data_IF_487346305763
#
_entry.id   IF_487346305763
#
_cell.length_a   1.000
_cell.length_b   1.000
_cell.length_c   1.000
_cell.angle_alpha   90.00
_cell.angle_beta   90.00
_cell.angle_gamma   90.00
#
_symmetry.space_group_name_H-M   'P 1'
#
loop_
_entity.id
_entity.type
_entity.pdbx_description
1 polymer ?
#
# COMPACT_ATOMS: atom_id res chain seq x y z
N UNK A 1 -14.65 -3.35 -4.96
CA UNK A 1 -13.93 -2.89 -3.56
C UNK A 1 -15.16 -1.84 -3.56
N UNK A 2 -15.76 -1.72 -2.51
CA UNK A 2 -16.59 -0.53 -1.80
C UNK A 2 -15.70 0.58 -0.85
N UNK A 3 -15.50 1.22 -0.34
CA UNK A 3 -15.27 2.39 0.84
C UNK A 3 -14.85 1.65 1.75
N UNK A 4 -15.69 0.45 2.60
CA UNK A 4 -15.60 -0.40 3.84
C UNK A 4 -14.63 -1.44 3.38
N UNK A 5 -14.51 -1.71 2.53
CA UNK A 5 -13.42 -2.39 1.73
C UNK A 5 -11.79 -2.46 1.73
N UNK A 6 -12.08 -0.94 1.08
CA UNK A 6 -10.57 -0.50 1.37
C UNK A 6 -10.21 0.33 3.11
N UNK A 7 -11.10 0.65 3.95
CA UNK A 7 -10.98 0.79 5.23
C UNK A 7 -10.74 -0.39 5.94
N UNK A 8 -11.58 -1.51 5.34
CA UNK A 8 -11.05 -2.49 6.40
C UNK A 8 -9.51 -3.23 5.58
N UNK A 9 -8.81 -3.05 4.63
CA UNK A 9 -8.27 -3.34 4.30
C UNK A 9 -7.02 -2.78 4.78
N UNK A 10 -7.15 -1.46 4.69
CA UNK A 10 -6.32 -0.79 5.31
C UNK A 10 -5.76 -1.22 6.98
N UNK A 11 -6.64 -1.53 7.51
CA UNK A 11 -7.39 -1.87 8.82
C UNK A 11 -6.40 -3.31 8.75
N UNK A 12 -6.12 -3.98 7.96
CA UNK A 12 -5.64 -5.24 8.07
C UNK A 12 -4.10 -5.05 7.71
N UNK A 13 -3.64 -3.99 6.97
CA UNK A 13 -2.31 -3.47 6.90
C UNK A 13 -1.83 -3.39 8.07
N UNK A 14 -2.53 -2.56 9.16
CA UNK A 14 -2.29 -2.00 10.20
C UNK A 14 -2.31 -2.59 11.04
N UNK A 15 -2.91 -3.60 11.38
CA UNK A 15 -2.86 -4.58 12.45
C UNK A 15 -2.16 -6.21 12.27
N UNK A 16 -2.07 -6.32 11.02
CA UNK A 16 -1.23 -7.36 10.47
C UNK A 16 0.56 -7.29 10.73
N UNK A 17 0.88 -6.31 10.89
CA UNK A 17 2.27 -5.55 11.03
C UNK A 17 2.69 -5.63 12.40
N UNK A 18 2.79 -7.08 12.83
CA UNK A 18 3.12 -6.93 14.37
C UNK A 18 4.08 -8.16 14.37
N UNK A 19 4.95 -8.30 15.44
CA UNK A 19 5.74 -9.43 15.11
C UNK A 19 5.10 -10.68 15.79
N UNK A 20 4.32 -10.37 16.80
CA UNK A 20 3.05 -11.07 17.53
C UNK A 20 2.45 -11.74 16.56
N UNK A 21 1.77 -12.79 16.35
CA UNK A 21 0.51 -13.26 15.25
C UNK A 21 -0.78 -12.12 16.38
N UNK A 22 -1.50 -11.85 15.35
CA UNK A 22 -2.70 -11.60 16.10
C UNK A 22 -3.70 -12.74 15.30
N UNK A 23 -4.64 -12.99 16.65
CA UNK A 23 -5.82 -14.26 15.93
C UNK A 23 -6.79 -13.56 15.19
N UNK A 24 -8.49 -13.81 15.15
CA UNK A 24 -8.98 -12.89 14.34
C UNK A 24 -9.17 -11.46 14.56
N UNK A 25 -9.01 -10.68 13.27
CA UNK A 25 -9.20 -9.38 13.65
C UNK A 25 -10.70 -8.84 14.50
N UNK A 26 -11.93 -9.77 14.01
CA UNK A 26 -12.92 -9.85 15.06
C UNK A 26 -13.04 -10.15 15.98
N UNK A 27 -12.29 -10.86 16.90
CA UNK A 27 -12.10 -11.42 18.22
C UNK A 27 -11.23 -10.22 18.71
N UNK A 28 -10.33 -9.92 18.57
CA UNK A 28 -9.64 -8.86 18.99
C UNK A 28 -10.48 -7.05 18.74
N UNK A 29 -11.46 -7.38 18.08
CA UNK A 29 -12.69 -6.16 17.94
C UNK A 29 -13.38 -6.47 19.55
N UNK A 30 -13.71 -7.16 20.04
CA UNK A 30 -14.39 -7.48 21.15
C UNK A 30 -13.19 -7.66 22.58
N UNK A 31 -12.15 -7.49 22.30
CA UNK A 31 -11.16 -7.42 23.46
C UNK A 31 -10.83 -5.39 24.24
N UNK A 32 -12.38 -4.98 24.73
CA UNK A 32 -11.93 -3.77 24.91
C UNK A 32 -10.70 -3.44 25.04
N UNK A 33 -10.59 -2.30 24.65
CA UNK A 33 -9.14 -1.17 25.69
C UNK A 33 -9.31 -1.00 27.24
N UNK A 34 -9.97 -1.84 27.80
CA UNK A 34 -10.84 -1.36 29.40
C UNK A 34 -9.84 -2.20 30.29
N UNK A 35 -8.71 -2.46 30.11
CA UNK A 35 -6.97 -3.21 30.86
C UNK A 35 -6.33 -1.54 31.04
N UNK A 36 -7.02 -0.57 31.92
CA UNK A 36 -6.19 0.49 32.48
C UNK A 36 -4.76 -0.81 33.58
N UNK A 37 -3.68 -0.70 32.79
CA UNK A 37 -2.40 -0.42 33.66
C UNK A 37 -1.62 -1.57 33.20
N UNK A 38 -2.16 -2.63 31.90
CA UNK A 38 -0.71 -3.40 31.86
C UNK A 38 -0.12 -2.66 30.13
N UNK A 39 1.07 -2.25 29.99
CA UNK A 39 1.40 -1.68 28.79
C UNK A 39 1.19 -3.08 28.00
N UNK A 40 0.89 -2.68 26.71
CA UNK A 40 0.05 -3.75 25.82
C UNK A 40 2.01 -3.55 25.50
N UNK A 41 2.35 -4.75 25.20
CA UNK A 41 3.78 -4.86 25.11
C UNK A 41 3.78 -4.14 23.73
N UNK A 42 5.07 -3.50 23.71
CA UNK A 42 5.09 -2.57 22.25
C UNK A 42 5.75 -3.47 21.43
N UNK A 43 4.67 -4.16 20.45
CA UNK A 43 4.83 -5.14 19.51
C UNK A 43 5.44 -4.51 18.34
N UNK A 44 6.51 -5.30 18.32
CA UNK A 44 7.79 -5.09 17.31
C UNK A 44 6.69 -4.78 15.72
N UNK A 45 7.20 -4.06 14.65
CA UNK A 45 6.68 -4.13 13.75
C UNK A 45 7.37 -5.03 12.91
N UNK A 46 6.67 -5.88 11.87
CA UNK A 46 7.37 -6.37 11.06
C UNK A 46 7.68 -6.06 9.56
N UNK A 47 7.45 -4.64 9.29
CA UNK A 47 7.74 -3.97 8.25
C UNK A 47 7.58 -2.15 7.97
N UNK A 48 8.27 -1.43 7.56
CA UNK A 48 7.91 -0.13 7.37
C UNK A 48 7.04 0.09 6.04
N UNK A 49 5.93 0.84 6.48
CA UNK A 49 5.58 1.13 4.51
C UNK A 49 5.66 2.65 4.47
N UNK A 50 6.48 2.86 3.22
CA UNK A 50 6.98 3.92 2.50
C UNK A 50 6.35 4.75 1.50
N UNK A 51 5.31 3.65 1.06
CA UNK A 51 4.16 4.17 0.15
C UNK A 51 3.28 2.92 -0.09
N UNK A 52 2.23 3.42 -0.43
CA UNK A 52 1.18 2.29 -0.93
C UNK A 52 0.23 2.87 -1.95
N UNK A 53 -0.55 2.17 -2.80
CA UNK A 53 -1.97 2.28 -3.12
C UNK A 53 -2.64 1.40 -3.95
N UNK A 54 -3.76 1.45 -3.00
CA UNK A 54 -4.99 0.71 -3.24
C UNK A 54 -5.74 0.83 -4.02
N UNK A 55 -6.18 0.02 -5.08
CA UNK A 55 -6.78 0.28 -6.28
C UNK A 55 -8.08 -0.93 -6.22
N UNK A 56 -9.00 -1.39 -6.96
CA UNK A 56 -9.80 -2.21 -7.19
C UNK A 56 -9.64 -3.72 -7.23
N UNK A 57 -8.95 -3.88 -8.09
CA UNK A 57 -8.50 -4.92 -8.64
C UNK A 57 -6.83 -5.26 -8.02
N UNK A 58 -5.97 -4.35 -7.88
CA UNK A 58 -4.56 -4.76 -7.05
C UNK A 58 -4.38 -3.40 -6.21
N UNK A 59 -3.13 -3.60 -5.66
CA UNK A 59 -2.06 -2.77 -4.68
C UNK A 59 -1.21 -2.94 -5.16
N UNK A 60 -0.36 -2.03 -4.75
CA UNK A 60 0.86 -1.85 -5.03
C UNK A 60 1.67 -1.45 -3.07
N UNK A 61 2.95 -1.72 -2.52
CA UNK A 61 3.42 -1.35 -1.59
C UNK A 61 5.03 -1.00 -1.64
N UNK A 62 5.53 -0.14 -1.08
CA UNK A 62 6.47 0.12 -0.66
C UNK A 62 7.15 -0.39 0.40
N UNK A 63 8.13 -1.34 1.01
CA UNK A 63 8.12 -2.00 2.73
C UNK A 63 9.20 -1.76 2.63
N UNK A 64 9.72 -1.35 3.95
CA UNK A 64 11.40 -2.01 4.15
C UNK A 64 10.86 -2.56 5.55
N UNK A 65 11.78 -3.69 5.24
CA UNK A 65 11.88 -4.90 6.48
C UNK A 65 12.56 -4.73 7.42
N UNK A 66 11.98 -4.78 8.80
CA UNK A 66 12.36 -4.72 9.72
C UNK A 66 12.94 -5.58 11.15
N UNK A 67 12.40 -6.90 10.07
CA UNK A 67 12.88 -7.96 10.95
C UNK A 67 13.15 -9.26 9.79
N UNK A 68 13.95 -10.11 9.92
CA UNK A 68 13.98 -11.46 9.38
C UNK A 68 12.58 -11.90 8.93
N UNK A 69 12.87 -11.67 7.44
CA UNK A 69 11.63 -12.53 6.50
C UNK A 69 10.35 -11.77 7.03
N UNK A 70 10.13 -10.06 7.27
CA UNK A 70 9.31 -9.58 7.82
C UNK A 70 8.43 -9.36 6.71
N UNK A 71 9.04 -8.91 5.51
CA UNK A 71 7.75 -8.57 4.56
C UNK A 71 6.67 -10.42 4.12
N UNK A 72 7.93 -10.84 4.46
CA UNK A 72 6.45 -12.61 3.67
C UNK A 72 6.09 -12.65 4.95
N UNK A 73 6.35 -12.75 6.23
CA UNK A 73 5.30 -12.44 7.56
C UNK A 73 4.35 -11.90 7.04
N UNK A 74 4.64 -10.58 7.09
CA UNK A 74 3.46 -9.75 6.59
C UNK A 74 2.71 -9.81 5.70
N UNK A 75 3.09 -10.32 4.68
CA UNK A 75 2.09 -10.58 3.20
C UNK A 75 1.46 -11.97 3.65
N UNK A 76 1.76 -12.81 4.62
CA UNK A 76 0.73 -14.35 4.56
C UNK A 76 -0.09 -14.02 5.45
N UNK A 77 0.15 -12.98 6.21
CA UNK A 77 -0.58 -12.43 7.12
C UNK A 77 -2.17 -11.59 6.74
N UNK A 78 -1.37 -10.48 5.53
CA UNK A 78 -2.11 -9.93 4.83
C UNK A 78 -3.33 -10.81 3.64
N UNK A 79 -3.01 -12.22 3.64
CA UNK A 79 -3.51 -13.14 2.82
C UNK A 79 -4.87 -13.60 3.96
N UNK A 80 -4.89 -13.19 5.14
CA UNK A 80 -6.56 -13.22 5.80
C UNK A 80 -7.65 -12.31 5.29
N UNK A 81 -7.72 -11.61 4.32
CA UNK A 81 -8.40 -10.29 4.20
C UNK A 81 -8.94 -11.37 3.13
N UNK A 82 -8.64 -11.80 2.20
CA UNK A 82 -9.96 -12.91 1.24
C UNK A 82 -10.91 -13.42 2.41
N UNK A 83 -11.07 -14.13 3.30
CA UNK A 83 -11.66 -14.75 4.10
C UNK A 83 -13.06 -13.49 4.98
N UNK A 84 -12.10 -12.05 5.30
CA UNK A 84 -13.34 -11.01 4.99
C UNK A 84 -14.41 -10.55 4.08
N UNK A 85 -13.57 -10.36 2.87
CA UNK A 85 -14.21 -10.04 1.67
C UNK A 85 -15.19 -11.22 1.43
N UNK A 86 -14.49 -12.45 1.40
CA UNK A 86 -15.41 -13.55 0.71
C UNK A 86 -17.02 -13.57 1.49
N UNK A 87 -16.44 -13.35 2.98
CA UNK A 87 -18.07 -13.19 3.86
C UNK A 87 -18.87 -12.33 3.94
N UNK A 88 -18.27 -11.42 3.61
CA UNK A 88 -19.24 -9.74 3.36
C UNK A 88 -20.04 -9.83 1.95
N UNK A 89 -18.91 -10.59 1.05
CA UNK A 89 -20.22 -10.55 0.04
C UNK A 89 -20.38 -11.99 -0.96
N UNK A 90 -20.42 -13.06 -0.10
CA UNK A 90 -20.97 -14.38 0.28
C UNK A 90 -20.53 -15.21 -1.37
N UNK A 91 -19.11 -15.10 -1.21
CA UNK A 91 -18.23 -15.33 -2.33
C UNK A 91 -17.08 -16.47 -1.67
N UNK A 92 -17.02 -17.41 -2.79
CA UNK A 92 -15.91 -18.13 -2.38
C UNK A 92 -14.79 -18.77 -3.43
N UNK A 93 -13.65 -18.95 -2.93
CA UNK A 93 -12.79 -19.34 -3.62
C UNK A 93 -11.43 -17.89 -3.26
N UNK A 94 -10.73 -18.13 -4.56
CA UNK A 94 -9.20 -17.27 -3.54
C UNK A 94 -9.75 -15.42 -4.40
N UNK A 95 -9.47 -14.76 -3.75
CA UNK A 95 -9.65 -13.43 -4.27
C UNK A 95 -8.55 -12.45 -4.69
N UNK A 96 -7.06 -13.13 -4.52
CA UNK A 96 -5.93 -12.82 -4.82
C UNK A 96 -5.39 -13.72 -5.57
N UNK A 97 -4.59 -13.39 -7.27
CA UNK A 97 -3.91 -13.86 -8.33
C UNK A 97 -3.26 -14.52 -7.75
N UNK A 98 -2.89 -15.19 -7.49
CA UNK A 98 -1.41 -15.67 -7.05
C UNK A 98 -0.50 -15.51 -6.01
N UNK A 99 0.80 -15.67 -5.92
CA UNK A 99 1.73 -15.08 -5.37
C UNK A 99 1.98 -13.73 -5.42
N UNK A 100 2.55 -13.06 -4.56
CA UNK A 100 2.77 -11.64 -4.54
C UNK A 100 4.22 -11.31 -5.55
N UNK A 101 4.37 -10.13 -6.00
CA UNK A 101 5.50 -10.29 -7.01
C UNK A 101 6.56 -9.24 -6.16
N UNK A 102 7.88 -9.23 -5.71
CA UNK A 102 8.44 -8.24 -5.57
C UNK A 102 10.02 -8.37 -5.94
N UNK A 103 10.20 -6.67 -6.34
CA UNK A 103 11.43 -6.23 -6.59
C UNK A 103 12.18 -5.65 -5.57
N UNK A 104 13.60 -5.99 -5.58
CA UNK A 104 14.12 -4.87 -4.67
C UNK A 104 14.74 -3.70 -5.09
N UNK A 105 14.52 -2.67 -4.36
CA UNK A 105 14.94 -1.36 -4.41
C UNK A 105 16.74 -0.89 -4.53
N UNK A 106 17.41 -1.22 -5.29
CA UNK A 106 18.50 -1.13 -4.79
C UNK A 106 19.64 0.18 -4.86
N UNK A 107 18.93 1.34 -5.30
CA UNK A 107 19.12 2.52 -5.50
C UNK A 107 18.20 3.59 -4.98
N UNK A 108 18.61 5.19 -4.35
CA UNK A 108 18.12 6.05 -3.91
C UNK A 108 16.42 6.53 -5.20
N UNK A 109 17.89 6.67 -6.50
CA UNK A 109 16.49 7.50 -7.71
C UNK A 109 16.24 6.35 -7.92
N UNK A 110 15.78 5.12 -8.04
CA UNK A 110 15.04 4.24 -8.24
C UNK A 110 14.24 4.14 -6.63
N UNK A 111 14.16 4.31 -5.87
CA UNK A 111 13.10 4.47 -4.52
C UNK A 111 12.50 6.17 -4.57
N UNK A 112 13.15 7.13 -5.39
CA UNK A 112 12.21 7.88 -5.39
C UNK A 112 11.24 8.18 -6.64
N UNK A 113 11.87 7.51 -7.91
CA UNK A 113 10.85 7.61 -8.90
C UNK A 113 9.34 6.28 -8.43
N UNK A 114 9.77 5.18 -8.03
CA UNK A 114 9.07 4.13 -7.34
C UNK A 114 8.15 4.51 -6.87
N UNK A 115 8.16 5.68 -5.62
CA UNK A 115 7.46 6.59 -4.67
C UNK A 115 6.28 6.81 -5.35
N UNK A 116 6.81 7.70 -6.15
CA UNK A 116 5.93 8.93 -6.83
C UNK A 116 5.08 7.74 -7.68
N UNK A 117 5.43 6.64 -8.53
CA UNK A 117 4.70 5.72 -9.29
C UNK A 117 3.58 4.99 -8.24
N UNK A 118 3.52 4.41 -7.09
CA UNK A 118 2.66 3.94 -5.80
C UNK A 118 2.20 5.04 -5.82
N UNK A 119 2.66 6.28 -5.43
CA UNK A 119 1.61 7.49 -4.44
C UNK A 119 0.34 7.46 -5.54
N UNK A 120 0.87 7.69 -7.14
CA UNK A 120 0.03 7.82 -7.98
C UNK A 120 -0.37 7.08 -8.47
N UNK A 121 -0.41 5.94 -8.85
CA UNK A 121 -0.59 4.58 -9.33
C UNK A 121 -2.01 4.68 -9.61
N UNK A 122 -3.08 5.14 -8.81
CA UNK A 122 -4.37 5.32 -9.05
C UNK A 122 -4.77 6.27 -10.14
N UNK A 123 -4.41 7.76 -10.60
CA UNK A 123 -4.28 8.33 -11.50
C UNK A 123 -3.78 7.44 -12.37
N UNK A 124 -2.45 6.90 -12.77
CA UNK A 124 -2.14 6.24 -14.09
C UNK A 124 -3.32 5.34 -14.59
N UNK A 125 -4.45 4.57 -13.47
CA UNK A 125 -5.47 4.50 -14.21
C UNK A 125 -6.75 4.80 -14.09
N UNK A 126 -6.43 6.47 -13.74
CA UNK A 126 -7.85 7.32 -14.09
C UNK A 126 -8.50 6.84 -13.09
N UNK A 127 -8.10 6.15 -11.87
CA UNK A 127 -9.03 6.21 -10.55
C UNK A 127 -9.65 7.23 -9.87
N UNK A 128 -10.42 7.52 -9.41
CA UNK A 128 -11.19 8.71 -8.25
C UNK A 128 -10.58 8.31 -7.06
N UNK A 129 -10.76 8.98 -5.88
CA UNK A 129 -10.78 9.07 -4.45
C UNK A 129 -11.57 8.01 -3.97
N UNK A 130 -12.83 7.82 -4.39
CA UNK A 130 -13.44 6.98 -4.03
C UNK A 130 -13.74 5.52 -4.31
N UNK A 131 -12.83 5.39 -5.67
CA UNK A 131 -12.35 4.23 -6.37
C UNK A 131 -10.62 3.94 -5.90
N UNK A 132 -10.27 3.78 -5.06
CA UNK A 132 -8.98 3.69 -5.19
C UNK A 132 -8.27 4.72 -3.57
N UNK A 133 -7.35 4.09 -2.46
CA UNK A 133 -6.73 4.78 -1.32
C UNK A 133 -5.30 4.84 -1.33
N UNK A 134 -4.57 5.82 -1.76
CA UNK A 134 -3.40 5.74 -1.67
C UNK A 134 -2.73 6.88 -0.87
N UNK A 135 -1.22 6.23 -0.53
CA UNK A 135 -0.38 7.29 0.43
C UNK A 135 0.00 8.38 0.02
N UNK A 136 -0.28 8.66 -1.23
CA UNK A 136 -0.91 10.28 -2.08
C UNK A 136 -0.63 11.70 -1.00
N UNK A 137 -2.38 11.37 -0.28
CA UNK A 137 -2.26 12.31 0.73
C UNK A 137 -1.91 12.41 2.02
N UNK A 138 -1.00 11.54 2.71
CA UNK A 138 -0.28 11.30 3.92
C UNK A 138 0.89 12.55 3.84
N UNK A 139 1.86 12.18 2.15
CA UNK A 139 2.50 13.17 1.58
C UNK A 139 2.13 14.54 1.81
N UNK A 140 1.25 14.95 0.89
CA UNK A 140 0.96 16.49 0.48
C UNK A 140 0.68 16.69 1.86
N UNK A 141 -0.15 16.31 2.62
CA UNK A 141 -1.02 17.33 3.49
C UNK A 141 -0.36 17.05 5.31
N UNK A 142 0.74 16.50 4.94
CA UNK A 142 1.57 16.18 7.13
C UNK A 142 0.76 15.53 7.73
N UNK A 143 -0.21 14.73 6.97
CA UNK A 143 -1.13 14.12 8.38
C UNK A 143 -0.02 12.57 8.67
N UNK A 144 -0.50 12.31 9.87
CA UNK A 144 0.09 11.47 10.76
C UNK A 144 -0.65 10.33 10.00
N UNK A 145 0.11 8.91 9.49
CA UNK A 145 -0.36 7.96 8.65
C UNK A 145 0.37 6.83 8.59
N UNK A 146 0.27 6.12 7.60
CA UNK A 146 0.91 4.45 7.80
C UNK A 146 2.28 4.37 7.78
N UNK A 147 2.76 5.70 6.85
CA UNK A 147 3.95 5.54 5.99
C UNK A 147 4.86 6.35 6.91
N UNK A 148 6.50 5.74 6.74
CA UNK A 148 7.53 6.40 7.12
C UNK A 148 8.38 7.43 6.04
N UNK A 149 7.70 8.40 5.74
CA UNK A 149 7.57 9.21 5.05
C UNK A 149 8.80 10.10 4.57
N UNK A 150 9.56 10.37 5.45
CA UNK A 150 11.17 11.40 6.04
C UNK A 150 12.10 10.56 5.34
N UNK A 151 12.11 9.15 4.82
CA UNK A 151 13.05 8.68 3.72
C UNK A 151 12.83 9.36 2.29
N UNK A 152 11.42 10.06 2.21
CA UNK A 152 11.17 10.40 0.76
C UNK A 152 11.41 12.04 0.57
N UNK A 153 10.76 12.33 1.70
CA UNK A 153 10.49 14.05 1.83
C UNK A 153 11.74 14.68 2.60
N UNK A 154 12.54 13.84 2.84
CA UNK A 154 13.72 14.58 3.68
C UNK A 154 14.63 14.85 2.37
N UNK A 155 14.40 14.54 1.18
CA UNK A 155 15.20 14.45 -0.13
C UNK A 155 15.01 15.66 -1.08
N UNK A 156 13.75 16.40 -0.34
CA UNK A 156 13.48 17.38 -1.03
C UNK A 156 13.41 18.98 -0.09
N UNK A 157 13.37 19.99 -0.87
CA UNK A 157 13.50 21.34 -0.42
C UNK A 157 11.76 21.19 0.74
N UNK A 158 10.73 20.75 0.12
CA UNK A 158 9.60 21.17 0.59
C UNK A 158 8.88 20.18 -0.08
N UNK A 159 7.81 20.30 0.44
CA UNK A 159 6.67 19.51 -0.23
C UNK A 159 6.23 19.69 -1.60
N UNK A 160 6.15 21.16 -1.92
CA UNK A 160 5.87 21.00 -3.52
C UNK A 160 6.81 20.67 -4.32
N UNK A 161 8.05 20.62 -3.91
CA UNK A 161 9.31 20.15 -4.96
C UNK A 161 9.07 18.76 -4.98
N UNK A 162 8.78 17.75 -4.40
CA UNK A 162 8.18 16.16 -4.01
C UNK A 162 7.35 16.34 -4.91
N UNK A 163 6.01 17.48 -4.78
CA UNK A 163 5.05 17.30 -5.45
C UNK A 163 5.35 17.27 -7.33
N UNK A 164 6.05 18.00 -7.50
CA UNK A 164 6.52 18.26 -8.56
C UNK A 164 6.84 17.53 -8.93
N UNK A 165 8.08 17.00 -9.23
CA UNK A 165 8.91 15.46 -9.14
C UNK A 165 7.73 14.38 -9.32
N UNK A 166 7.00 13.93 -8.86
CA UNK A 166 5.77 13.07 -8.60
C UNK A 166 4.81 13.48 -9.73
N UNK A 167 4.16 14.63 -9.90
CA UNK A 167 3.77 14.69 -10.97
C UNK A 167 4.43 15.14 -12.28
N UNK A 168 5.35 15.58 -12.80
CA UNK A 168 6.13 14.94 -13.61
C UNK A 168 6.48 13.43 -14.26
N UNK A 169 7.01 12.50 -13.08
CA UNK A 169 6.94 11.34 -13.05
C UNK A 169 5.94 10.82 -13.56
N UNK A 170 5.04 10.88 -13.08
CA UNK A 170 3.80 10.57 -13.82
C UNK A 170 3.35 10.99 -15.02
N UNK A 171 3.73 12.57 -15.81
CA UNK A 171 3.54 12.55 -17.06
C UNK A 171 4.29 11.68 -18.11
N UNK A 172 5.31 11.45 -17.44
CA UNK A 172 6.49 10.11 -18.43
C UNK A 172 5.68 9.25 -18.94
N UNK A 173 5.10 8.39 -17.30
CA UNK A 173 4.79 7.24 -17.54
C UNK A 173 3.48 7.28 -18.26
N UNK A 174 2.37 8.42 -18.37
CA UNK A 174 1.42 8.11 -19.40
C UNK A 174 1.76 8.25 -20.31
N UNK A 175 2.83 8.91 -20.87
CA UNK A 175 3.33 9.12 -22.40
C UNK A 175 3.95 7.82 -22.77
N UNK A 176 4.60 7.20 -21.87
CA UNK A 176 5.32 5.70 -22.23
C UNK A 176 4.16 4.96 -22.73
N UNK A 177 3.38 4.50 -22.03
CA UNK A 177 2.27 3.71 -22.07
C UNK A 177 1.32 4.05 -23.09
N UNK A 178 0.94 5.37 -23.60
CA UNK A 178 0.05 5.53 -24.71
C UNK A 178 1.13 5.30 -25.88
N UNK A 179 2.57 5.02 -25.89
CA UNK A 179 3.43 5.25 -27.49
C UNK A 179 3.79 3.72 -27.40
N UNK A 180 3.35 2.59 -25.83
CA UNK A 180 3.31 1.14 -26.17
C UNK A 180 2.01 0.69 -26.55
N UNK A 181 0.74 1.49 -26.33
CA UNK A 181 0.18 0.95 -26.96
C UNK A 181 -0.77 1.54 -28.31
N UNK A 182 0.37 2.52 -28.88
CA UNK A 182 0.41 3.14 -30.07
C UNK A 182 0.99 2.11 -31.31
N UNK A 183 2.06 1.06 -30.69
CA UNK A 183 3.14 0.29 -30.94
C UNK A 183 2.46 -1.07 -31.12
N UNK A 184 1.89 -1.46 -29.98
CA UNK A 184 0.95 -2.70 -29.98
C UNK A 184 -0.26 -2.79 -31.60
N UNK A 185 -0.79 -1.22 -31.11
CA UNK A 185 -1.82 -1.75 -32.53
C UNK A 185 -1.00 -1.67 -33.55
N UNK A 186 -0.44 -0.67 -34.03
CA UNK A 186 0.38 -1.14 -35.16
C UNK A 186 0.75 -2.59 -36.02
N UNK A 187 1.21 -3.46 -34.79
CA UNK A 187 1.93 -4.76 -34.62
C UNK A 187 1.00 -5.52 -35.28
N UNK A 188 -0.65 -5.38 -35.06
CA UNK A 188 -2.15 -5.98 -34.71
C UNK A 188 -2.06 -5.38 -36.26
N UNK A 189 -2.28 -4.66 -37.24
CA UNK A 189 -2.68 -3.90 -38.27
C UNK A 189 -1.22 -4.77 -39.32
#
# INVERSE_FOLDING_TARGET
MDADDFARFLQSMKKFNTMEPIGSIYENSFIKDDQLGSRAPKRGKLVDFIAYCLNPNHYHFILEQLVENGIEKFMQRLGGYPKYFNKKYKRSGVLFQGKFKARHIDSNEYLLHISAYVNLNNKVHRLGSSASKSSWDEYLNKQKGLCRKKIILDQFSNISEYKDFAESSLKDILERKERYKKMENLLLD
#
